data_IF_584981772452
#
_entry.id   IF_584981772452
#
_cell.length_a   1.000
_cell.length_b   1.000
_cell.length_c   1.000
_cell.angle_alpha   90.00
_cell.angle_beta   90.00
_cell.angle_gamma   90.00
#
_symmetry.space_group_name_H-M   'P 1'
#
loop_
_entity.id
_entity.type
_entity.pdbx_description
1 polymer ?
#
# COMPACT_ATOMS: atom_id res chain seq x y z
N UNK A 1 32.57 20.02 12.78
CA UNK A 1 32.47 18.59 11.62
C UNK A 1 31.39 17.79 11.58
N UNK A 2 30.44 17.33 12.73
CA UNK A 2 29.35 16.73 12.64
C UNK A 2 28.09 17.67 12.62
N UNK A 3 28.02 18.98 12.96
CA UNK A 3 26.83 19.67 12.90
C UNK A 3 26.44 19.55 11.30
N UNK A 4 27.54 19.37 9.78
CA UNK A 4 26.96 19.77 9.11
C UNK A 4 26.49 18.18 8.43
N UNK A 5 26.99 17.10 9.07
CA UNK A 5 26.48 15.90 8.86
C UNK A 5 24.82 15.72 9.15
N UNK A 6 24.21 16.15 10.16
CA UNK A 6 22.99 15.96 10.94
C UNK A 6 22.54 17.09 10.01
N UNK A 7 22.65 18.34 10.15
CA UNK A 7 22.01 19.08 9.47
C UNK A 7 21.86 18.76 7.29
N UNK A 8 22.71 18.14 6.98
CA UNK A 8 22.37 17.54 5.80
C UNK A 8 21.33 16.19 5.02
N UNK A 9 21.23 15.50 6.70
CA UNK A 9 19.66 14.66 6.59
C UNK A 9 18.63 15.08 7.07
N UNK A 10 18.82 16.60 8.06
CA UNK A 10 17.55 17.04 8.45
C UNK A 10 16.56 18.19 7.38
N UNK A 11 17.76 18.10 6.27
CA UNK A 11 17.16 18.53 5.03
C UNK A 11 16.57 17.96 3.96
N UNK A 12 15.78 17.06 4.04
CA UNK A 12 14.88 15.80 3.57
C UNK A 12 13.69 16.80 4.03
N UNK A 13 12.72 17.87 3.76
CA UNK A 13 12.06 18.87 3.90
C UNK A 13 10.93 17.99 4.12
N UNK A 14 10.82 17.87 5.68
CA UNK A 14 9.30 17.58 6.68
C UNK A 14 8.39 17.29 5.87
N UNK A 15 7.95 18.36 4.62
CA UNK A 15 7.06 18.06 3.25
C UNK A 15 7.13 17.17 2.85
N UNK A 16 7.96 16.94 2.08
CA UNK A 16 8.28 15.22 1.62
C UNK A 16 8.09 14.24 2.30
N UNK A 17 8.04 14.24 3.31
CA UNK A 17 7.74 13.08 4.83
C UNK A 17 6.17 13.19 4.74
N UNK A 18 5.86 14.25 5.10
CA UNK A 18 3.88 14.74 4.93
C UNK A 18 3.12 14.37 4.03
N UNK A 19 3.71 14.26 2.59
CA UNK A 19 3.19 14.07 1.53
C UNK A 19 2.99 12.91 1.44
N UNK A 20 4.75 11.87 2.02
CA UNK A 20 4.92 10.23 1.84
C UNK A 20 3.40 9.81 2.36
N UNK A 21 3.27 10.35 3.69
CA UNK A 21 2.71 9.80 4.40
C UNK A 21 1.36 9.69 4.52
N UNK A 22 1.01 11.08 3.69
CA UNK A 22 -0.51 11.10 3.21
C UNK A 22 -1.06 10.45 2.00
N UNK A 23 0.23 10.49 1.20
CA UNK A 23 -0.05 8.96 -0.30
C UNK A 23 -0.54 7.91 0.53
N UNK A 24 0.39 7.75 1.32
CA UNK A 24 0.17 5.80 2.25
C UNK A 24 -0.64 6.30 2.60
N UNK A 25 -1.46 7.00 3.43
CA UNK A 25 -2.85 6.97 4.51
C UNK A 25 -4.24 6.96 3.39
N UNK A 26 -3.63 7.96 2.12
CA UNK A 26 -5.01 7.84 1.55
C UNK A 26 -5.14 6.53 0.73
N UNK A 27 -4.02 5.75 -0.04
CA UNK A 27 -3.88 4.31 -0.39
C UNK A 27 -4.73 3.57 0.39
N UNK A 28 -4.73 3.54 2.11
CA UNK A 28 -5.31 2.68 3.01
C UNK A 28 -6.98 3.05 2.94
N UNK A 29 -7.02 4.37 3.09
CA UNK A 29 -8.58 4.56 3.12
C UNK A 29 -9.21 4.55 1.56
N UNK A 30 -8.33 4.99 0.60
CA UNK A 30 -8.74 4.23 -0.25
C UNK A 30 -9.42 2.56 -0.73
N UNK A 31 -8.49 1.68 0.03
CA UNK A 31 -8.85 0.06 -0.55
C UNK A 31 -9.54 -0.04 0.82
N UNK A 32 -9.84 0.70 1.60
CA UNK A 32 -11.07 0.12 3.02
C UNK A 32 -12.33 0.55 2.36
N UNK A 33 -12.19 2.14 2.10
CA UNK A 33 -13.73 1.77 1.27
C UNK A 33 -14.11 1.48 0.58
N UNK A 34 -12.96 1.14 -0.16
CA UNK A 34 -13.42 -0.40 -1.60
C UNK A 34 -13.83 -1.38 -0.86
N UNK A 35 -13.58 -1.90 0.04
CA UNK A 35 -13.76 -3.39 0.55
C UNK A 35 -14.97 -2.71 0.54
N UNK A 36 -15.49 -2.06 1.88
CA UNK A 36 -16.83 -1.92 2.19
C UNK A 36 -17.48 -1.57 0.92
N UNK A 37 -17.93 -0.78 -0.04
CA UNK A 37 -18.18 -0.62 -1.48
C UNK A 37 -18.93 -2.00 -2.04
N UNK A 38 -18.03 -2.64 -1.83
CA UNK A 38 -18.07 -4.37 -2.45
C UNK A 38 -19.59 -4.51 -2.18
N UNK A 39 -19.96 -5.34 -1.05
CA UNK A 39 -20.71 -5.74 -0.36
C UNK A 39 -22.23 -4.83 -0.81
N UNK A 40 -22.00 -3.24 -0.28
CA UNK A 40 -23.21 -2.47 -0.81
C UNK A 40 -23.13 -2.45 -2.00
N UNK A 41 -22.06 -2.78 -2.96
CA UNK A 41 -22.53 -2.74 -4.43
C UNK A 41 -23.36 -3.68 -4.85
N UNK A 42 -22.90 -4.92 -4.00
CA UNK A 42 -23.61 -6.50 -4.76
C UNK A 42 -25.20 -6.58 -4.30
N UNK A 43 -25.25 -5.97 -2.71
CA UNK A 43 -26.59 -6.21 -2.07
C UNK A 43 -27.64 -4.90 -2.78
N UNK A 44 -27.75 -3.63 -3.25
CA UNK A 44 -27.86 -2.93 -3.65
C UNK A 44 -28.08 -2.13 -5.24
N UNK A 45 -27.26 -2.81 -5.71
CA UNK A 45 -27.36 -2.64 -7.27
C UNK A 45 -28.02 -3.59 -8.33
N UNK A 46 -28.13 -3.53 -9.34
CA UNK A 46 -28.79 -4.54 -10.29
C UNK A 46 -28.17 -5.43 -10.81
N UNK A 47 -27.77 -6.63 -10.80
CA UNK A 47 -26.62 -7.48 -11.35
C UNK A 47 -25.86 -7.78 -12.61
N UNK A 48 -26.85 -6.80 -13.51
CA UNK A 48 -25.97 -6.39 -14.74
C UNK A 48 -25.33 -4.80 -14.79
N UNK A 49 -25.06 -4.52 -13.52
CA UNK A 49 -24.04 -3.18 -13.26
C UNK A 49 -23.31 -3.95 -12.54
N UNK A 50 -23.75 -4.27 -10.97
CA UNK A 50 -22.68 -4.91 -9.83
C UNK A 50 -21.46 -5.79 -10.42
N UNK A 51 -22.07 -7.13 -11.85
CA UNK A 51 -21.55 -8.22 -12.39
C UNK A 51 -20.12 -7.48 -13.32
N UNK A 52 -20.09 -6.58 -14.04
CA UNK A 52 -19.18 -6.00 -14.54
C UNK A 52 -18.24 -5.10 -13.88
N UNK A 53 -18.55 -4.17 -13.01
CA UNK A 53 -18.17 -3.48 -12.26
C UNK A 53 -17.03 -4.02 -11.66
N UNK A 54 -17.61 -5.74 -10.63
CA UNK A 54 -17.25 -6.39 -9.91
C UNK A 54 -16.22 -7.01 -10.36
N UNK A 55 -16.28 -7.47 -11.34
CA UNK A 55 -15.27 -8.12 -12.84
C UNK A 55 -14.23 -6.97 -13.33
N UNK A 56 -14.43 -6.06 -13.66
CA UNK A 56 -13.35 -5.43 -13.85
C UNK A 56 -12.65 -4.86 -13.03
N UNK A 57 -12.95 -5.02 -11.12
CA UNK A 57 -12.06 -4.70 -10.11
C UNK A 57 -11.05 -5.66 -9.98
N UNK A 58 -11.98 -7.05 -10.23
CA UNK A 58 -11.00 -8.27 -9.86
C UNK A 58 -9.94 -8.03 -10.76
N UNK A 59 -10.46 -7.67 -12.06
CA UNK A 59 -9.26 -7.19 -13.01
C UNK A 59 -8.12 -6.40 -12.31
N UNK A 60 -8.50 -5.43 -11.91
CA UNK A 60 -8.00 -4.22 -11.27
C UNK A 60 -6.97 -4.85 -10.09
N UNK A 61 -7.26 -5.36 -9.63
CA UNK A 61 -6.82 -5.95 -7.87
C UNK A 61 -5.73 -6.54 -8.28
N UNK A 62 -6.32 -8.07 -9.25
CA UNK A 62 -5.72 -9.37 -9.38
C UNK A 62 -4.74 -9.21 -10.90
N UNK A 63 -4.97 -8.31 -12.10
CA UNK A 63 -4.22 -8.30 -13.02
C UNK A 63 -2.57 -7.99 -13.01
N UNK A 64 -2.00 -9.08 -14.02
CA UNK A 64 -1.13 -8.89 -13.73
C UNK A 64 -0.44 -7.93 -14.76
N UNK A 65 0.29 -6.67 -14.41
CA UNK A 65 1.17 -5.26 -15.11
C UNK A 65 0.37 -4.06 -14.54
N UNK A 66 -0.56 -3.94 -13.43
CA UNK A 66 -1.22 -2.93 -13.37
C UNK A 66 -0.34 -2.27 -12.16
N UNK A 67 0.70 -1.54 -12.68
CA UNK A 67 1.03 -0.52 -11.18
C UNK A 67 0.26 0.70 -11.30
N UNK A 68 -0.13 0.36 -9.49
CA UNK A 68 -0.65 1.46 -9.52
C UNK A 68 0.06 3.01 -9.31
N UNK A 69 -1.31 3.90 -10.10
CA UNK A 69 -0.10 5.57 -9.79
C UNK A 69 0.24 5.90 -9.18
N UNK A 70 -0.80 5.77 -7.69
CA UNK A 70 -0.70 5.69 -6.43
C UNK A 70 0.68 5.37 -5.84
N UNK A 71 1.34 3.82 -5.89
CA UNK A 71 2.47 3.66 -5.95
C UNK A 71 3.78 4.28 -6.45
N UNK A 72 3.31 4.22 -7.77
CA UNK A 72 4.73 5.31 -8.61
C UNK A 72 4.69 6.88 -7.93
N UNK A 73 3.82 6.85 -7.03
CA UNK A 73 4.03 8.45 -6.83
C UNK A 73 4.12 8.17 -5.14
N UNK A 74 4.18 7.18 -4.52
CA UNK A 74 4.98 6.85 -3.00
C UNK A 74 5.78 6.51 -3.68
N UNK A 75 6.89 5.74 -4.45
CA UNK A 75 8.03 5.43 -5.20
C UNK A 75 9.02 6.96 -5.20
N UNK A 76 8.17 7.76 -5.69
CA UNK A 76 8.86 9.14 -6.19
C UNK A 76 9.44 9.39 -5.13
N UNK A 77 8.38 9.61 -4.03
CA UNK A 77 8.50 10.32 -2.58
C UNK A 77 9.53 9.68 -1.40
N UNK A 78 9.36 8.11 -1.66
CA UNK A 78 10.79 7.12 -1.05
C UNK A 78 12.09 7.55 -1.51
N UNK A 79 12.01 8.20 -2.71
CA UNK A 79 13.18 7.94 -3.13
C UNK A 79 14.12 9.07 -2.92
N UNK A 80 13.05 10.58 -2.45
CA UNK A 80 13.17 11.75 -2.56
C UNK A 80 13.96 11.55 -0.69
N UNK A 81 13.07 11.09 -0.29
CA UNK A 81 13.42 10.36 1.53
C UNK A 81 14.39 9.57 1.86
N UNK A 82 14.91 9.01 1.00
CA UNK A 82 15.71 7.86 0.63
C UNK A 82 15.73 7.02 1.33
N UNK A 83 13.58 6.24 1.18
CA UNK A 83 13.52 5.09 1.86
C UNK A 83 13.63 4.10 0.33
N UNK A 84 13.44 2.64 0.47
CA UNK A 84 13.78 1.99 -0.96
C UNK A 84 12.26 1.75 -1.51
N UNK A 85 12.43 1.13 -2.74
CA UNK A 85 11.10 1.41 -3.47
C UNK A 85 10.33 0.77 -3.35
N UNK A 86 9.21 0.33 -3.53
CA UNK A 86 8.33 -0.76 -3.48
C UNK A 86 7.65 -1.35 -4.66
N UNK A 87 7.53 -2.52 -4.76
CA UNK A 87 6.81 -3.01 -6.11
C UNK A 87 5.28 -3.35 -6.35
N UNK A 88 4.89 -3.65 -5.15
CA UNK A 88 3.28 -2.93 -5.20
C UNK A 88 2.87 -2.80 -3.54
N UNK A 89 2.02 -2.36 -3.51
CA UNK A 89 1.39 -1.76 -2.34
C UNK A 89 0.99 -2.74 -1.18
N UNK A 90 0.19 -3.63 -1.90
CA UNK A 90 -0.34 -4.77 -0.70
C UNK A 90 0.34 -5.49 -0.66
N UNK A 91 1.24 -6.39 -1.11
CA UNK A 91 2.27 -6.80 -1.28
C UNK A 91 3.19 -6.44 0.00
N UNK A 92 3.89 -4.97 -0.32
CA UNK A 92 3.99 -4.71 1.35
C UNK A 92 3.84 -4.22 2.66
N UNK A 93 2.95 -3.85 2.26
CA UNK A 93 1.57 -3.34 3.56
C UNK A 93 1.01 -4.33 4.19
N UNK A 94 0.52 -5.24 3.49
CA UNK A 94 -0.34 -6.82 3.88
C UNK A 94 0.45 -7.76 4.09
N UNK A 95 0.50 -8.41 2.67
CA UNK A 95 1.08 -9.34 2.16
C UNK A 95 2.35 -10.12 3.46
N UNK A 96 3.88 -9.05 2.99
CA UNK A 96 4.80 -9.47 3.85
C UNK A 96 4.70 -9.43 4.89
N UNK A 97 4.10 -8.89 5.99
CA UNK A 97 4.20 -8.90 7.38
C UNK A 97 3.02 -9.67 7.86
N UNK A 98 2.17 -10.05 6.82
CA UNK A 98 1.47 -11.36 7.44
C UNK A 98 2.02 -12.84 6.93
N UNK A 99 2.75 -12.81 5.93
CA UNK A 99 3.86 -14.03 5.81
C UNK A 99 5.13 -14.10 7.02
N UNK A 100 5.43 -13.17 7.28
CA UNK A 100 6.78 -13.24 8.53
C UNK A 100 5.90 -13.03 9.42
N UNK A 101 4.85 -12.79 9.82
CA UNK A 101 3.95 -13.43 11.11
C UNK A 101 3.94 -14.79 11.51
N UNK A 102 3.53 -15.60 10.06
CA UNK A 102 3.21 -16.59 9.94
C UNK A 102 3.82 -17.77 9.74
N UNK A 103 5.22 -16.96 9.35
CA UNK A 103 6.68 -18.06 9.61
C UNK A 103 6.93 -17.61 10.77
N UNK A 104 7.24 -17.28 11.39
CA UNK A 104 7.51 -17.00 13.45
C UNK A 104 6.46 -18.14 14.17
N UNK A 105 5.47 -18.01 13.61
CA UNK A 105 4.61 -18.56 14.58
C UNK A 105 4.51 -20.34 14.96
N UNK A 106 4.92 -20.26 13.04
CA UNK A 106 5.10 -22.14 13.42
C UNK A 106 6.69 -22.35 13.25
N UNK A 107 7.83 -21.59 13.53
CA UNK A 107 8.90 -21.41 13.83
C UNK A 107 8.50 -21.95 16.06
N UNK A 108 7.49 -21.01 16.50
CA UNK A 108 7.19 -21.02 18.18
C UNK A 108 6.68 -22.40 18.43
N UNK A 109 5.81 -22.92 17.31
CA UNK A 109 5.36 -24.63 17.51
C UNK A 109 6.06 -25.12 17.45
N UNK A 110 7.21 -25.25 16.65
CA UNK A 110 8.37 -26.29 16.47
C UNK A 110 9.04 -26.11 17.57
N UNK A 111 9.64 -25.46 18.28
CA UNK A 111 10.04 -25.47 19.50
C UNK A 111 9.57 -25.65 20.79
N UNK A 112 8.24 -25.27 21.00
CA UNK A 112 7.14 -26.25 22.05
C UNK A 112 6.98 -27.77 21.63
#
# INVERSE_FOLDING_TARGET
MYYNFLMVTTDKKISDQIILYSIIISHHTYIFLFIISLPVMILNAPWYISVPLFSWFLNAAIGQGWICPWTALENKYRKKVGMPTIDTFVKHYYIKPYIRYKVRNKYKEKIN
#
